data_IF_402893972991
#
_entry.id   IF_402893972991
#
_cell.length_a   1.000
_cell.length_b   1.000
_cell.length_c   1.000
_cell.angle_alpha   90.00
_cell.angle_beta   90.00
_cell.angle_gamma   90.00
#
_symmetry.space_group_name_H-M   'P 1'
#
loop_
_entity.id
_entity.type
_entity.pdbx_description
1 polymer ?
#
# COMPACT_ATOMS: atom_id res chain seq x y z
N UNK A 1 -21.15 -5.21 13.09
CA UNK A 1 -20.38 -3.80 13.62
C UNK A 1 -18.62 -4.59 12.81
N UNK A 2 -18.24 -3.33 12.22
CA UNK A 2 -17.16 -3.14 11.46
C UNK A 2 -15.97 -2.94 12.35
N UNK A 3 -14.51 -3.64 12.75
CA UNK A 3 -13.80 -3.18 13.39
C UNK A 3 -13.22 -1.86 12.54
N UNK A 4 -12.81 -0.71 13.37
CA UNK A 4 -12.12 0.51 12.89
C UNK A 4 -11.02 -0.08 12.07
N UNK A 5 -10.42 0.70 11.41
CA UNK A 5 -8.90 0.78 11.20
C UNK A 5 -7.85 1.35 11.80
N UNK A 6 -6.61 1.12 12.56
CA UNK A 6 -6.10 1.57 13.42
C UNK A 6 -4.45 1.90 12.84
N UNK A 7 -3.70 2.20 13.75
CA UNK A 7 -2.62 3.19 12.80
C UNK A 7 -1.38 2.15 13.11
N UNK A 8 -1.85 1.12 13.14
CA UNK A 8 0.03 0.80 13.35
C UNK A 8 0.29 -1.04 12.66
N UNK A 9 0.94 -0.97 11.55
CA UNK A 9 0.67 -2.03 10.98
C UNK A 9 2.57 -2.92 10.62
N UNK A 10 2.98 -3.78 11.15
CA UNK A 10 4.88 -4.12 10.66
C UNK A 10 5.18 -4.06 9.24
N UNK A 11 6.21 -3.40 9.09
CA UNK A 11 7.04 -3.40 7.81
C UNK A 11 7.65 -5.17 6.95
N UNK A 12 7.04 -5.43 6.44
CA UNK A 12 7.63 -6.41 5.78
C UNK A 12 6.52 -6.93 4.84
N UNK A 13 5.13 -6.74 4.46
CA UNK A 13 4.87 -7.41 3.46
C UNK A 13 4.90 -7.03 1.85
N UNK A 14 4.56 -8.00 1.24
CA UNK A 14 4.79 -7.59 -0.46
C UNK A 14 4.35 -6.41 -0.71
N UNK A 15 4.36 -5.60 -1.99
CA UNK A 15 4.32 -4.44 -2.62
C UNK A 15 3.59 -5.06 -3.59
N UNK A 16 1.83 -4.83 -4.41
CA UNK A 16 1.91 -4.76 -5.22
C UNK A 16 2.35 -4.01 -6.09
N UNK A 17 2.41 -4.54 -7.50
CA UNK A 17 3.50 -3.92 -8.39
C UNK A 17 2.30 -3.77 -9.71
N UNK A 18 3.06 -2.60 -10.44
CA UNK A 18 2.01 -2.88 -11.76
C UNK A 18 3.16 -2.66 -12.98
N UNK A 19 3.04 -3.86 -13.50
CA UNK A 19 3.96 -4.37 -14.65
C UNK A 19 3.97 -3.89 -16.18
N UNK A 20 3.04 -4.48 -15.96
CA UNK A 20 1.86 -4.30 -17.16
C UNK A 20 0.17 -3.95 -17.64
N UNK A 21 0.09 -3.67 -18.74
CA UNK A 21 -1.27 -3.09 -18.96
C UNK A 21 -2.45 -4.74 -19.18
N UNK A 22 -3.24 -4.50 -17.94
CA UNK A 22 -4.05 -5.44 -18.72
C UNK A 22 -4.53 -6.03 -16.67
N UNK A 23 -3.50 -5.97 -16.08
CA UNK A 23 -3.01 -6.83 -15.08
C UNK A 23 -4.22 -6.57 -14.17
N UNK A 24 -4.78 -7.08 -13.12
CA UNK A 24 -5.86 -7.59 -12.41
C UNK A 24 -4.99 -7.61 -10.32
N UNK A 25 -5.78 -6.49 -10.20
CA UNK A 25 -6.02 -6.89 -8.19
C UNK A 25 -6.94 -7.56 -7.39
N UNK A 26 -6.76 -8.22 -6.76
CA UNK A 26 -8.05 -8.03 -5.63
C UNK A 26 -8.04 -8.48 -4.21
N UNK A 27 -8.77 -8.21 -3.74
CA UNK A 27 -7.91 -8.02 -2.50
C UNK A 27 -8.97 -7.37 -1.23
N UNK A 28 -9.29 -8.12 -0.23
CA UNK A 28 -9.93 -7.71 1.12
C UNK A 28 -9.22 -7.00 1.98
N UNK A 29 -9.57 -5.27 2.35
CA UNK A 29 -8.59 -4.46 3.42
C UNK A 29 -8.84 -5.55 4.38
N UNK A 30 -7.27 -5.11 5.16
CA UNK A 30 -7.27 -5.50 6.21
C UNK A 30 -6.83 -4.36 7.45
N UNK A 31 -6.06 -3.00 6.72
CA UNK A 31 -5.55 -2.43 7.35
C UNK A 31 -5.58 -0.93 6.07
N UNK A 32 -5.31 0.17 7.05
CA UNK A 32 -5.23 1.36 6.09
C UNK A 32 -4.58 2.38 6.50
N UNK A 33 -3.39 2.94 6.35
CA UNK A 33 -2.83 4.02 6.81
C UNK A 33 -2.43 4.93 5.85
N UNK A 34 -2.38 6.12 6.46
CA UNK A 34 -2.14 7.53 5.98
C UNK A 34 -1.34 8.23 6.36
N UNK A 35 -0.15 8.22 5.37
CA UNK A 35 1.28 8.90 6.08
C UNK A 35 1.40 10.19 4.84
N UNK A 36 2.46 10.97 5.28
CA UNK A 36 2.90 12.15 5.10
C UNK A 36 4.19 11.07 4.37
N UNK A 37 4.54 11.73 2.90
CA UNK A 37 5.02 11.34 1.74
C UNK A 37 6.87 11.83 2.30
N UNK A 38 7.60 10.81 2.64
CA UNK A 38 9.38 11.72 2.45
C UNK A 38 10.49 11.20 1.39
N UNK A 39 11.35 12.03 1.24
CA UNK A 39 12.61 11.59 0.65
C UNK A 39 13.59 11.66 1.60
N UNK A 40 14.82 10.50 1.14
CA UNK A 40 16.07 10.76 1.78
C UNK A 40 16.49 11.71 1.35
N UNK A 41 17.29 12.86 2.24
CA UNK A 41 17.86 14.23 1.34
C UNK A 41 19.57 13.25 1.49
N UNK A 42 20.44 14.09 0.86
CA UNK A 42 21.52 13.73 0.42
C UNK A 42 22.43 13.45 2.04
N UNK A 43 21.70 13.74 3.43
CA UNK A 43 22.90 13.94 4.45
C UNK A 43 21.67 12.55 5.41
N UNK A 44 21.20 11.55 4.53
CA UNK A 44 20.26 10.77 4.72
C UNK A 44 19.40 10.60 5.72
N UNK A 45 19.15 12.35 5.94
CA UNK A 45 17.97 12.35 7.09
C UNK A 45 16.47 12.36 5.89
N UNK A 46 15.36 11.82 6.27
CA UNK A 46 14.37 11.89 5.79
C UNK A 46 13.57 13.30 5.56
N UNK A 47 13.32 13.55 4.63
CA UNK A 47 12.85 15.45 4.72
C UNK A 47 11.41 15.42 3.92
N UNK A 48 10.44 15.73 4.57
CA UNK A 48 8.55 15.39 4.15
C UNK A 48 8.98 16.22 2.64
N UNK A 49 7.98 15.86 1.71
CA UNK A 49 7.70 16.40 0.35
C UNK A 49 6.53 17.10 0.65
N UNK A 50 6.93 17.94 0.19
CA UNK A 50 5.34 19.04 0.31
C UNK A 50 4.53 19.55 -1.25
N UNK A 51 3.76 19.83 -1.36
CA UNK A 51 3.03 20.39 -2.72
C UNK A 51 3.43 22.02 -2.94
N UNK A 52 3.07 21.95 -3.81
CA UNK A 52 3.31 23.67 -4.14
C UNK A 52 2.46 24.12 -3.29
N UNK A 53 1.36 24.28 -2.70
CA UNK A 53 0.56 24.85 -1.47
C UNK A 53 1.23 25.16 -0.01
N UNK A 54 2.64 24.34 -0.11
CA UNK A 54 3.19 23.93 1.64
C UNK A 54 2.37 22.96 1.95
N UNK A 55 1.55 22.52 1.76
CA UNK A 55 0.89 20.88 2.13
C UNK A 55 1.44 19.78 2.08
N UNK A 56 1.78 18.73 2.91
CA UNK A 56 2.69 17.51 2.73
C UNK A 56 1.96 16.98 2.25
N UNK A 57 2.95 15.83 0.97
CA UNK A 57 2.29 14.95 0.14
C UNK A 57 1.95 13.73 0.93
N UNK A 58 0.59 13.40 0.69
CA UNK A 58 0.16 12.32 1.15
C UNK A 58 0.35 10.85 0.19
N UNK A 59 0.21 9.46 0.92
CA UNK A 59 0.15 8.50 0.53
C UNK A 59 -0.81 7.34 1.52
N UNK A 60 -1.32 6.84 0.81
CA UNK A 60 -2.14 5.56 1.45
C UNK A 60 -1.49 4.06 1.58
N UNK A 61 -1.28 3.52 2.37
CA UNK A 61 -0.73 1.88 2.42
C UNK A 61 -2.26 1.59 2.85
N UNK A 62 -2.71 0.70 1.85
CA UNK A 62 -3.64 -0.24 1.73
C UNK A 62 -2.78 -1.60 2.24
N UNK A 63 -3.24 -2.68 3.20
CA UNK A 63 -2.69 -3.97 3.44
C UNK A 63 -4.39 -5.05 3.15
N UNK A 64 -3.88 -5.55 2.30
CA UNK A 64 -4.83 -6.45 2.17
C UNK A 64 -4.44 -8.19 2.12
N UNK A 65 -5.89 -8.66 2.55
CA UNK A 65 -5.41 -10.90 1.89
C UNK A 65 -5.65 -10.79 0.83
N UNK A 66 -4.97 -11.84 -0.20
CA UNK A 66 -5.44 -11.01 -1.99
C UNK A 66 -6.78 -12.21 -2.42
N UNK A 67 -7.56 -12.32 -2.56
CA UNK A 67 -8.26 -12.79 -3.10
C UNK A 67 -8.21 -13.29 -4.89
N UNK A 68 -9.09 -14.46 -5.09
CA UNK A 68 -9.00 -14.77 -6.64
C UNK A 68 -9.21 -14.15 -7.77
N UNK A 69 -8.80 -14.50 -8.75
CA UNK A 69 -8.63 -13.37 -9.72
C UNK A 69 -7.31 -12.22 -9.78
N UNK A 70 -6.79 -12.33 -8.91
CA UNK A 70 -5.34 -11.23 -8.74
C UNK A 70 -4.43 -11.90 -9.99
N UNK A 71 -3.77 -11.51 -10.94
CA UNK A 71 -2.29 -11.94 -11.84
C UNK A 71 -1.83 -10.68 -11.65
N UNK A 72 -1.37 -9.45 -11.13
CA UNK A 72 -0.66 -8.50 -10.09
C UNK A 72 0.21 -9.14 -9.59
N UNK A 73 1.63 -9.27 -10.16
CA UNK A 73 2.78 -9.59 -9.39
C UNK A 73 2.58 -8.60 -8.06
N UNK A 74 3.19 -9.17 -6.76
CA UNK A 74 3.63 -8.90 -5.86
C UNK A 74 4.82 -8.80 -4.91
N UNK A 75 5.69 -7.52 -4.58
CA UNK A 75 7.11 -8.36 -4.40
C UNK A 75 7.79 -7.30 -3.51
N UNK A 76 9.06 -7.64 -2.38
CA UNK A 76 9.65 -6.97 -1.50
C UNK A 76 11.35 -6.87 -2.58
N UNK A 77 11.29 -5.28 -2.80
CA UNK A 77 12.63 -5.22 -3.23
C UNK A 77 12.69 -5.48 -4.86
N UNK A 78 13.15 -5.91 -5.46
CA UNK A 78 13.37 -6.69 -7.16
C UNK A 78 13.45 -8.20 -6.88
N UNK A 79 12.81 -8.97 -6.07
CA UNK A 79 11.78 -9.89 -6.07
C UNK A 79 10.43 -9.83 -6.11
N UNK A 80 9.88 -10.76 -7.22
CA UNK A 80 8.50 -10.10 -7.83
C UNK A 80 7.89 -11.68 -8.21
N UNK A 81 6.57 -11.99 -7.55
CA UNK A 81 5.53 -13.27 -7.65
C UNK A 81 4.80 -12.67 -8.39
N UNK A 82 3.59 -13.83 -8.20
CA UNK A 82 2.28 -13.11 -8.44
C UNK A 82 1.92 -14.31 -6.85
N UNK A 83 0.74 -13.58 -6.28
CA UNK A 83 0.46 -14.08 -4.73
C UNK A 83 -0.39 -14.56 -4.91
N UNK A 84 -0.25 -15.79 -4.17
CA UNK A 84 -1.23 -17.10 -3.60
C UNK A 84 -2.50 -15.73 -2.88
N UNK A 85 -3.66 -16.86 -3.36
CA UNK A 85 -4.39 -15.96 -2.56
C UNK A 85 -4.84 -16.99 -1.04
N UNK A 86 -5.30 -15.13 -0.59
CA UNK A 86 -4.63 -15.26 1.20
C UNK A 86 -3.39 -14.68 1.40
N UNK A 87 -2.54 -14.48 0.79
CA UNK A 87 -1.58 -13.65 1.26
C UNK A 87 -1.89 -12.19 1.69
N UNK A 88 -0.85 -11.84 2.55
CA UNK A 88 -0.80 -10.51 2.92
C UNK A 88 -0.34 -9.34 1.99
N UNK A 89 -0.52 -8.87 1.37
CA UNK A 89 0.01 -7.50 0.45
C UNK A 89 -0.45 -6.28 0.49
N UNK A 90 0.59 -5.44 0.37
CA UNK A 90 0.48 -3.73 0.22
C UNK A 90 0.11 -3.15 -0.92
N UNK A 91 -0.81 -2.48 -0.79
CA UNK A 91 -0.87 -1.20 -1.96
C UNK A 91 -0.18 -0.18 -1.56
N UNK A 92 0.69 0.61 -2.31
CA UNK A 92 1.16 1.77 -2.35
C UNK A 92 0.23 2.82 -3.28
N UNK A 93 -0.44 3.95 -2.94
CA UNK A 93 -1.04 4.47 -3.41
C UNK A 93 -0.49 6.40 -3.29
N UNK A 94 -0.71 7.05 -3.97
CA UNK A 94 0.48 8.06 -4.36
C UNK A 94 -0.20 8.86 -5.96
N UNK A 95 -0.27 10.62 -5.63
CA UNK A 95 -0.65 10.91 -6.60
C UNK A 95 -2.42 10.22 -7.12
N UNK A 96 -2.18 10.37 -8.17
CA UNK A 96 -3.56 10.35 -9.36
C UNK A 96 -4.22 8.71 -8.41
N UNK A 97 -3.56 7.88 -8.32
CA UNK A 97 -4.07 6.63 -7.83
C UNK A 97 -4.49 7.22 -6.40
N UNK A 98 -4.04 7.76 -5.36
CA UNK A 98 -5.03 8.47 -3.88
C UNK A 98 -5.95 9.09 -4.40
N UNK A 99 -6.23 10.22 -5.08
CA UNK A 99 -6.98 10.66 -5.54
C UNK A 99 -8.18 9.49 -6.08
N UNK A 100 -8.14 8.32 -6.93
CA UNK A 100 -8.97 8.05 -7.21
C UNK A 100 -9.42 7.09 -6.15
N UNK A 101 -8.47 6.96 -4.66
CA UNK A 101 -9.18 6.14 -4.26
C UNK A 101 -9.91 6.94 -2.83
N UNK A 102 -9.99 8.11 -2.88
CA UNK A 102 -10.76 9.23 -2.17
C UNK A 102 -12.05 9.29 -3.25
N UNK A 103 -12.36 9.14 -4.30
CA UNK A 103 -13.54 8.88 -5.19
C UNK A 103 -13.86 7.64 -4.95
N UNK A 104 -13.79 6.87 -4.71
CA UNK A 104 -14.16 5.16 -4.62
C UNK A 104 -14.77 4.86 -3.66
N UNK A 105 -13.90 5.85 -2.47
CA UNK A 105 -14.54 5.92 -1.42
C UNK A 105 -15.92 6.39 -1.11
N UNK A 106 -16.01 7.46 -1.60
CA UNK A 106 -16.99 8.70 -1.59
C UNK A 106 -18.34 7.83 -2.29
N UNK A 107 -17.69 7.04 -3.31
CA UNK A 107 -18.93 6.55 -4.81
C UNK A 107 -19.09 5.06 -3.14
N UNK A 108 -18.58 4.86 -2.77
CA UNK A 108 -19.54 3.68 -1.73
C UNK A 108 -20.47 3.75 -0.79
N UNK A 109 -20.15 5.01 -0.45
CA UNK A 109 -21.59 5.82 0.54
C UNK A 109 -21.35 5.74 2.10
N UNK A 110 -20.34 5.30 2.23
CA UNK A 110 -19.88 5.40 3.87
C UNK A 110 -18.58 5.00 3.72
N UNK A 111 -18.13 4.74 5.20
CA UNK A 111 -16.89 4.36 5.33
C UNK A 111 -16.45 3.19 5.25
N UNK A 112 -14.49 3.23 4.69
CA UNK A 112 -14.39 1.51 4.54
C UNK A 112 -14.60 1.01 5.58
N UNK A 113 -14.37 -0.17 5.64
CA UNK A 113 -14.72 -1.49 6.86
C UNK A 113 -13.29 -2.27 6.78
N UNK A 114 -12.89 -3.45 7.36
CA UNK A 114 -12.23 -4.32 7.21
C UNK A 114 -13.17 -5.75 6.86
N UNK A 115 -12.59 -5.66 5.84
CA UNK A 115 -13.03 -7.28 4.99
C UNK A 115 -13.47 -7.07 3.52
N UNK A 116 -14.27 -4.96 3.43
CA UNK A 116 -14.11 -4.60 2.09
C UNK A 116 -13.15 -4.81 0.69
N UNK A 117 -13.60 -5.11 -0.01
CA UNK A 117 -13.36 -5.33 -1.38
C UNK A 117 -12.13 -4.36 -2.24
N UNK A 118 -11.44 -4.22 -2.50
CA UNK A 118 -10.75 -3.42 -3.28
C UNK A 118 -10.56 -3.98 -4.78
N UNK A 119 -10.39 -3.62 -5.79
CA UNK A 119 -10.22 -3.95 -7.27
C UNK A 119 -9.37 -2.85 -8.34
N UNK A 120 -8.41 -3.38 -8.44
CA UNK A 120 -7.52 -2.82 -9.83
C UNK A 120 -7.27 -3.45 -10.61
N UNK A 121 -7.83 -2.58 -11.80
CA UNK A 121 -7.40 -3.17 -13.08
C UNK A 121 -6.46 -2.41 -14.22
N UNK A 122 -5.18 -2.44 -13.97
CA UNK A 122 -4.18 -1.28 -14.83
C UNK A 122 -4.50 -1.21 -16.74
N UNK A 123 -4.89 -0.49 -16.46
CA UNK A 123 -5.76 0.08 -18.02
C UNK A 123 -4.92 0.93 -19.13
N UNK A 124 -3.90 1.48 -18.59
CA UNK A 124 -3.53 2.69 -19.19
C UNK A 124 -1.57 2.47 -18.93
N UNK A 125 -1.15 3.63 -19.41
CA UNK A 125 0.27 4.20 -18.96
C UNK A 125 0.93 5.03 -19.71
N UNK A 126 1.40 6.10 -19.25
CA UNK A 126 2.33 6.87 -19.63
C UNK A 126 3.64 7.18 -19.61
N UNK A 127 4.06 7.86 -20.16
CA UNK A 127 5.38 8.64 -20.85
C UNK A 127 5.68 9.52 -19.98
N UNK A 128 6.54 9.64 -19.71
CA UNK A 128 7.27 10.72 -19.00
C UNK A 128 8.47 11.02 -19.19
N UNK A 129 8.37 12.75 -19.13
CA UNK A 129 9.90 13.63 -19.55
C UNK A 129 10.86 13.49 -18.07
N UNK A 130 12.19 13.46 -18.15
CA UNK A 130 13.02 13.53 -17.55
C UNK A 130 12.61 14.88 -16.11
N UNK A 131 11.84 16.07 -16.61
CA UNK A 131 11.15 16.84 -15.44
C UNK A 131 9.81 15.98 -14.81
N UNK A 132 9.42 14.76 -15.09
CA UNK A 132 8.09 14.45 -14.92
C UNK A 132 7.07 15.01 -15.16
N UNK A 133 6.65 15.79 -16.72
CA UNK A 133 5.79 16.01 -17.51
C UNK A 133 5.74 14.98 -18.12
N UNK A 134 3.80 14.71 -18.29
CA UNK A 134 3.32 13.68 -19.17
C UNK A 134 3.65 14.10 -20.78
N UNK A 135 4.38 13.07 -21.44
CA UNK A 135 4.86 13.04 -22.75
C UNK A 135 4.28 12.01 -23.77
N UNK A 136 3.15 13.01 -25.01
CA UNK A 136 2.23 11.99 -25.93
C UNK A 136 0.83 11.63 -24.94
N UNK A 137 0.33 10.73 -26.08
CA UNK A 137 -1.02 10.06 -25.45
C UNK A 137 -0.98 8.86 -24.86
N UNK A 138 -1.61 9.02 -23.15
CA UNK A 138 -1.52 7.68 -22.89
C UNK A 138 -1.61 6.18 -23.62
N UNK A 139 -0.26 5.45 -23.49
CA UNK A 139 -0.25 3.59 -23.96
C UNK A 139 -1.34 3.25 -23.45
N UNK A 140 -2.29 2.29 -24.37
CA UNK A 140 -3.39 1.19 -23.86
C UNK A 140 -3.08 -0.05 -24.18
N UNK A 141 -1.54 -0.75 -24.50
CA UNK A 141 -0.96 -1.69 -25.35
C UNK A 141 0.29 -2.24 -24.24
N UNK A 142 0.69 -3.56 -23.80
CA UNK A 142 1.89 -3.60 -23.64
C UNK A 142 3.07 -3.66 -24.76
N UNK A 143 2.39 -4.03 -26.19
CA UNK A 143 3.64 -3.79 -27.17
C UNK A 143 3.90 -1.98 -27.00
N UNK A 144 3.15 -0.79 -26.85
CA UNK A 144 3.27 0.08 -26.93
C UNK A 144 3.85 0.71 -25.64
N UNK A 145 3.97 -0.24 -24.37
CA UNK A 145 4.85 0.49 -23.27
C UNK A 145 6.09 -0.44 -23.58
N UNK A 146 6.63 -1.54 -24.12
CA UNK A 146 8.07 -2.39 -24.50
C UNK A 146 8.70 -1.46 -25.21
N UNK A 147 7.80 -0.82 -26.35
CA UNK A 147 8.71 0.60 -27.45
C UNK A 147 9.19 1.61 -26.70
N UNK A 148 9.32 1.85 -25.37
CA UNK A 148 9.25 2.46 -24.66
C UNK A 148 10.73 2.54 -24.60
N UNK A 149 11.52 3.69 -25.02
CA UNK A 149 13.46 3.72 -24.52
C UNK A 149 13.62 4.25 -23.21
N UNK A 150 14.21 3.06 -22.78
CA UNK A 150 14.99 2.91 -21.12
C UNK A 150 15.09 4.26 -20.43
N UNK A 151 15.41 5.21 -21.01
CA UNK A 151 15.58 6.28 -21.00
C UNK A 151 14.78 7.35 -20.42
N UNK A 152 13.46 6.67 -20.67
CA UNK A 152 11.86 7.90 -20.10
C UNK A 152 11.63 6.63 -19.10
N UNK A 153 10.62 7.96 -18.28
CA UNK A 153 9.96 6.84 -17.49
C UNK A 153 8.56 6.68 -17.71
N UNK A 154 7.81 4.91 -17.63
CA UNK A 154 6.69 4.81 -17.92
C UNK A 154 5.88 4.76 -15.92
N UNK A 155 4.97 5.34 -15.72
CA UNK A 155 4.05 5.10 -14.90
C UNK A 155 2.28 4.18 -15.57
N UNK A 156 2.33 3.09 -15.03
CA UNK A 156 1.24 2.27 -15.22
C UNK A 156 0.06 2.64 -14.13
N UNK A 157 -1.02 2.68 -14.65
CA UNK A 157 -2.57 3.36 -14.04
C UNK A 157 -3.09 2.81 -14.22
N UNK A 158 -4.24 2.06 -12.83
CA UNK A 158 -5.13 1.19 -12.77
C UNK A 158 -6.64 1.79 -12.10
N UNK A 159 -7.48 1.20 -12.68
CA UNK A 159 -8.86 2.19 -12.75
C UNK A 159 -8.85 1.05 -10.85
N UNK A 160 -9.60 1.63 -9.82
CA UNK A 160 -9.72 1.75 -9.23
C UNK A 160 -10.98 1.52 -8.32
N UNK A 161 -11.71 0.32 -7.86
CA UNK A 161 -13.25 0.47 -7.09
C UNK A 161 -13.17 -0.24 -6.27
N UNK A 162 -13.94 0.19 -5.35
CA UNK A 162 -14.18 -0.43 -3.82
C UNK A 162 -15.45 -0.93 -3.56
N UNK A 163 -15.66 -1.94 -2.99
CA UNK A 163 -16.83 -2.80 -2.84
C UNK A 163 -17.21 -3.31 -1.63
N UNK A 164 -18.68 -3.34 -1.30
CA UNK A 164 -18.58 -3.81 0.12
C UNK A 164 -17.85 -5.37 0.30
N UNK A 165 -17.47 -5.70 1.36
CA UNK A 165 -17.02 -7.23 1.90
C UNK A 165 -18.24 -8.26 1.87
N UNK A 166 -18.03 -9.39 1.49
CA UNK A 166 -18.69 -10.74 1.80
C UNK A 166 -18.23 -11.53 2.09
N UNK A 167 -19.11 -12.25 2.79
CA UNK A 167 -19.11 -13.46 3.59
C UNK A 167 -17.74 -13.60 4.22
N UNK A 168 -17.09 -14.86 4.17
CA UNK A 168 -15.63 -15.26 4.40
C UNK A 168 -14.75 -14.31 4.29
N UNK A 169 -14.56 -13.57 3.15
CA UNK A 169 -13.39 -12.58 3.55
C UNK A 169 -13.59 -12.00 4.65
N UNK A 170 -14.53 -11.26 4.91
CA UNK A 170 -15.03 -10.54 6.02
C UNK A 170 -13.74 -11.21 7.50
N UNK A 171 -14.45 -12.31 7.31
CA UNK A 171 -14.22 -13.04 8.84
C UNK A 171 -12.41 -13.28 8.53
N UNK A 172 -11.87 -13.81 7.03
CA UNK A 172 -10.11 -13.86 7.24
C UNK A 172 -9.93 -12.24 7.50
N UNK A 173 -10.32 -11.47 6.77
CA UNK A 173 -9.55 -10.01 6.97
C UNK A 173 -9.54 -9.16 8.58
N UNK A 174 -11.01 -9.71 8.83
CA UNK A 174 -10.39 -9.48 10.47
C UNK A 174 -9.70 -10.68 11.54
N UNK A 175 -9.46 -11.71 11.22
CA UNK A 175 -8.70 -12.48 11.86
C UNK A 175 -7.14 -12.08 11.50
N UNK A 176 -6.92 -11.76 10.36
CA UNK A 176 -5.61 -11.07 9.64
C UNK A 176 -5.44 -10.22 10.37
N UNK A 177 -6.53 -8.74 10.81
CA UNK A 177 -6.06 -7.99 11.45
C UNK A 177 -5.88 -7.94 12.84
N UNK A 178 -7.01 -8.76 13.38
CA UNK A 178 -6.55 -8.85 14.58
C UNK A 178 -5.16 -9.78 15.16
N UNK A 179 -4.80 -10.41 14.47
CA UNK A 179 -2.89 -11.07 14.39
C UNK A 179 -1.77 -9.65 14.19
N UNK A 180 -2.03 -9.07 13.13
CA UNK A 180 -1.38 -7.86 13.32
C UNK A 180 -1.18 -6.77 14.33
N UNK A 181 -2.27 -6.68 14.82
CA UNK A 181 -2.58 -5.66 16.19
C UNK A 181 -2.38 -6.49 17.37
N UNK A 182 -2.73 -7.49 17.33
CA UNK A 182 -2.30 -8.23 18.96
C UNK A 182 -0.64 -8.34 19.41
N UNK A 183 -0.37 -7.35 19.50
CA UNK A 183 1.11 -7.03 20.21
C UNK A 183 1.81 -8.09 21.20
N UNK A 184 2.34 -8.91 20.89
CA UNK A 184 3.02 -9.72 21.65
C UNK A 184 3.39 -8.87 23.04
N UNK A 185 3.17 -9.42 24.23
CA UNK A 185 2.92 -9.26 25.08
C UNK A 185 4.58 -10.24 25.62
N UNK A 186 5.51 -9.10 25.03
CA UNK A 186 6.98 -9.28 25.40
C UNK A 186 6.92 -9.36 26.55
N UNK A 187 7.02 -10.45 27.44
CA UNK A 187 7.78 -10.83 28.59
C UNK A 187 8.84 -9.67 29.00
N UNK A 188 7.95 -9.14 30.10
CA UNK A 188 8.95 -7.67 31.19
C UNK A 188 10.35 -8.37 31.01
N UNK A 189 11.91 -7.86 30.62
CA UNK A 189 12.61 -8.02 30.48
C UNK A 189 12.70 -7.95 31.94
N UNK A 190 13.61 -9.14 32.71
CA UNK A 190 13.51 -8.64 34.28
C UNK A 190 14.56 -7.86 34.61
N UNK A 191 13.59 -6.55 35.62
CA UNK A 191 14.04 -5.58 36.50
C UNK A 191 15.65 -6.45 36.96
N UNK A 192 16.62 -5.80 36.15
CA UNK A 192 17.76 -5.67 37.02
C UNK A 192 17.41 -5.32 38.46
N UNK A 193 17.30 -5.72 39.53
CA UNK A 193 17.94 -5.49 40.81
C UNK A 193 19.05 -4.58 40.67
N UNK A 194 19.32 -3.39 40.56
CA UNK A 194 20.63 -2.76 41.05
C UNK A 194 20.34 -3.28 42.75
N UNK A 195 21.07 -3.76 42.99
CA UNK A 195 21.80 -3.63 44.68
C UNK A 195 22.38 -2.71 45.02
N UNK A 196 21.81 -2.12 45.94
CA UNK A 196 22.51 -0.76 46.10
C UNK A 196 23.78 -1.66 47.30
N UNK A 197 24.59 -1.07 46.46
CA UNK A 197 25.63 -1.02 47.49
C UNK A 197 25.73 0.09 48.35
N UNK A 198 25.78 -0.54 49.68
CA UNK A 198 25.59 0.08 51.15
C UNK A 198 27.32 0.30 51.03
N UNK A 199 28.00 1.81 50.86
CA UNK A 199 29.32 1.73 51.28
C UNK A 199 28.80 2.05 52.99
N UNK A 200 29.41 1.84 53.84
CA UNK A 200 29.93 1.66 55.32
C UNK A 200 30.81 3.08 55.13
N UNK A 201 30.22 4.36 55.83
CA UNK A 201 31.27 5.59 56.30
C UNK A 201 30.52 6.50 55.47
#
# INVERSE_FOLDING_TARGET
MGIPLGEQFTPGHPVVKRTAIGQKFVGAVVNIERRNRTKRGDDGVSVPLVRSDGKPRQELIVTCLVMPGTDAPAGIGDEQGIPETGDTVRLILKGKSFADWIQAEKALGRQLQVGDCVKQRTNSAQVYDADGNPKGQPLTTNEEVEAVPRSQTVGIYAELKLEPGTGEWIDKAEAAYRAATAVPLTASAPQQQVEADEEPW
#
